data_IF_371095294434
#
_entry.id   IF_371095294434
#
_cell.length_a   1.000
_cell.length_b   1.000
_cell.length_c   1.000
_cell.angle_alpha   90.00
_cell.angle_beta   90.00
_cell.angle_gamma   90.00
#
_symmetry.space_group_name_H-M   'P 1'
#
loop_
_entity.id
_entity.type
_entity.pdbx_description
1 polymer ?
#
# COMPACT_ATOMS: atom_id res chain seq x y z
N UNK A 1 -10.85 -5.76 0.36
CA UNK A 1 -10.34 -6.18 1.83
C UNK A 1 -9.38 -7.49 1.22
N UNK A 2 -9.71 -8.47 0.13
CA UNK A 2 -8.94 -9.53 -0.47
C UNK A 2 -7.21 -8.46 -0.85
N UNK A 3 -7.47 -7.86 -1.29
CA UNK A 3 -6.03 -7.00 -1.48
C UNK A 3 -5.53 -6.47 -0.25
N UNK A 4 -5.77 -5.92 0.97
CA UNK A 4 -5.55 -5.88 2.02
C UNK A 4 -4.59 -6.91 3.04
N UNK A 5 -5.11 -7.44 2.49
CA UNK A 5 -4.96 -9.24 3.55
C UNK A 5 -3.82 -9.40 2.60
N UNK A 6 -3.85 -9.55 1.24
CA UNK A 6 -2.47 -10.20 0.23
C UNK A 6 -1.47 -9.39 0.42
N UNK A 7 -2.10 -8.04 0.53
CA UNK A 7 -0.41 -6.85 1.08
C UNK A 7 0.04 -7.28 2.04
N UNK A 8 -0.58 -7.17 3.34
CA UNK A 8 -0.21 -7.71 4.68
C UNK A 8 0.45 -8.98 4.85
N UNK A 9 -0.15 -9.56 4.09
CA UNK A 9 0.81 -11.05 3.72
C UNK A 9 2.18 -11.54 3.25
N UNK A 10 2.40 -10.52 2.15
CA UNK A 10 3.34 -10.14 1.52
C UNK A 10 4.24 -9.65 2.24
N UNK A 11 4.08 -8.60 2.64
CA UNK A 11 5.04 -7.57 3.72
C UNK A 11 5.70 -8.45 5.04
N UNK A 12 4.41 -9.34 5.56
CA UNK A 12 4.98 -10.42 7.03
C UNK A 12 5.98 -10.93 6.27
N UNK A 13 6.18 -12.06 5.28
CA UNK A 13 6.74 -12.79 4.29
C UNK A 13 8.30 -12.32 4.21
N UNK A 14 8.00 -11.20 3.69
CA UNK A 14 9.31 -9.94 3.63
C UNK A 14 10.22 -9.86 4.58
N UNK A 15 9.38 -9.56 6.17
CA UNK A 15 10.10 -9.45 7.07
C UNK A 15 10.85 -10.48 7.74
N UNK A 16 9.98 -11.70 7.34
CA UNK A 16 10.49 -13.28 7.85
C UNK A 16 11.73 -14.16 6.95
N UNK A 17 11.92 -13.54 5.45
CA UNK A 17 12.64 -14.02 4.52
C UNK A 17 14.13 -12.67 5.42
N UNK A 18 13.90 -11.60 5.55
CA UNK A 18 14.80 -10.75 5.64
C UNK A 18 15.65 -11.53 7.40
N UNK A 19 15.04 -11.79 8.19
CA UNK A 19 15.36 -12.29 9.27
C UNK A 19 15.90 -13.72 9.05
N UNK A 20 15.42 -14.74 8.17
CA UNK A 20 16.33 -15.69 7.74
C UNK A 20 17.68 -15.89 7.05
N UNK A 21 17.59 -14.30 6.48
CA UNK A 21 18.98 -14.01 5.87
C UNK A 21 20.10 -13.41 7.42
N UNK A 22 19.61 -12.80 7.93
CA UNK A 22 20.52 -12.52 8.89
C UNK A 22 20.66 -12.92 9.74
N UNK A 23 19.57 -14.41 9.75
CA UNK A 23 20.33 -15.98 10.93
C UNK A 23 21.13 -16.72 9.69
N UNK A 24 21.18 -16.58 9.06
CA UNK A 24 22.22 -17.49 7.68
C UNK A 24 23.35 -16.79 7.57
N UNK A 25 23.84 -15.57 8.06
CA UNK A 25 24.57 -14.83 8.08
C UNK A 25 25.45 -14.70 8.93
N UNK A 26 25.11 -14.94 10.41
CA UNK A 26 25.47 -15.20 11.95
C UNK A 26 25.43 -16.80 11.58
N UNK A 27 24.99 -17.81 11.29
CA UNK A 27 25.04 -19.32 10.98
C UNK A 27 26.70 -19.40 10.11
N UNK A 28 26.85 -18.45 8.83
CA UNK A 28 27.77 -18.69 8.17
C UNK A 28 28.96 -17.96 8.53
N UNK A 29 29.25 -17.31 9.76
CA UNK A 29 30.15 -16.66 10.25
C UNK A 29 30.91 -17.52 11.49
N UNK A 30 30.37 -18.76 11.72
CA UNK A 30 30.82 -19.91 12.50
C UNK A 30 31.46 -20.75 11.46
N UNK A 31 31.29 -20.99 10.17
CA UNK A 31 32.19 -21.56 9.50
C UNK A 31 31.34 -22.48 8.81
N UNK A 32 30.36 -22.98 8.93
CA UNK A 32 29.27 -24.19 8.50
C UNK A 32 29.31 -23.57 6.65
N UNK A 33 29.00 -24.94 6.30
CA UNK A 33 28.66 -24.69 4.78
C UNK A 33 27.18 -23.89 4.31
N UNK A 34 27.13 -22.70 3.32
CA UNK A 34 25.79 -22.78 3.19
C UNK A 34 24.63 -23.42 3.51
N UNK A 35 24.90 -24.90 2.66
CA UNK A 35 23.66 -25.99 2.52
C UNK A 35 23.34 -26.13 4.09
N UNK A 36 24.38 -25.86 4.89
CA UNK A 36 23.94 -26.60 6.27
C UNK A 36 23.62 -25.51 7.07
N UNK A 37 23.87 -23.88 7.31
CA UNK A 37 23.51 -23.30 7.51
C UNK A 37 22.03 -23.46 7.47
N UNK A 38 21.38 -23.35 5.97
CA UNK A 38 20.00 -23.49 5.59
C UNK A 38 19.35 -24.60 6.12
N UNK A 39 19.84 -25.92 6.50
CA UNK A 39 19.56 -26.94 7.27
C UNK A 39 18.93 -27.17 8.62
N UNK A 40 20.34 -26.62 9.08
CA UNK A 40 19.90 -26.12 10.88
C UNK A 40 19.30 -25.11 11.09
N UNK A 41 18.99 -23.85 10.51
CA UNK A 41 18.10 -22.55 10.34
C UNK A 41 16.41 -23.07 10.08
N UNK A 42 16.22 -24.18 9.05
CA UNK A 42 14.77 -24.89 8.47
C UNK A 42 13.96 -25.37 9.70
N UNK A 43 14.72 -25.58 11.13
CA UNK A 43 14.20 -26.31 12.49
C UNK A 43 13.73 -24.75 13.36
N UNK A 44 14.04 -23.55 13.01
CA UNK A 44 13.70 -22.37 13.36
C UNK A 44 12.52 -21.98 12.75
N UNK A 45 11.74 -20.94 13.28
CA UNK A 45 10.12 -20.63 13.24
C UNK A 45 10.27 -18.85 12.36
N UNK A 46 10.08 -18.55 10.89
CA UNK A 46 10.06 -17.72 10.08
C UNK A 46 8.75 -17.35 10.01
N UNK A 47 8.41 -17.78 10.37
CA UNK A 47 6.76 -17.53 10.02
C UNK A 47 6.47 -18.24 8.86
N UNK A 48 5.74 -17.36 8.07
CA UNK A 48 4.74 -17.69 6.74
C UNK A 48 6.25 -18.63 5.84
N UNK A 49 7.06 -17.94 5.89
CA UNK A 49 8.73 -18.56 5.42
C UNK A 49 9.00 -19.73 5.77
N UNK A 50 9.03 -19.83 7.14
CA UNK A 50 9.08 -21.70 7.39
C UNK A 50 8.67 -22.63 6.72
N UNK A 51 8.03 -22.15 5.90
CA UNK A 51 7.02 -23.78 5.36
C UNK A 51 7.90 -23.60 3.57
N UNK A 52 8.31 -22.89 3.06
CA UNK A 52 9.53 -22.67 2.14
C UNK A 52 10.17 -23.02 2.83
N UNK A 53 10.61 -22.36 3.90
CA UNK A 53 12.65 -23.25 4.55
C UNK A 53 12.66 -24.83 4.21
N UNK A 54 11.37 -25.16 5.01
CA UNK A 54 11.04 -26.84 5.19
C UNK A 54 11.36 -27.44 3.67
N UNK A 55 10.43 -27.04 2.71
CA UNK A 55 10.84 -27.45 1.20
C UNK A 55 11.81 -27.83 0.75
N UNK A 56 12.74 -26.40 0.93
CA UNK A 56 14.19 -26.44 0.43
C UNK A 56 15.07 -27.20 1.25
N UNK A 57 15.05 -27.04 2.79
CA UNK A 57 16.07 -28.25 3.36
C UNK A 57 15.58 -29.56 3.00
N UNK A 58 14.15 -29.87 3.26
CA UNK A 58 13.83 -31.38 2.43
C UNK A 58 14.62 -31.73 1.31
N UNK A 59 14.55 -31.02 0.36
CA UNK A 59 15.44 -30.98 -1.21
C UNK A 59 16.42 -31.24 -0.86
N UNK A 60 17.55 -30.43 0.04
CA UNK A 60 18.70 -30.02 0.04
C UNK A 60 19.40 -31.89 0.74
N UNK A 61 18.66 -32.28 1.89
CA UNK A 61 18.73 -33.55 2.18
C UNK A 61 18.95 -34.61 1.46
N UNK A 62 17.86 -34.34 0.18
CA UNK A 62 17.66 -35.56 -0.97
C UNK A 62 19.05 -35.16 -1.70
N UNK A 63 20.25 -34.37 -1.58
CA UNK A 63 21.07 -34.35 -2.63
C UNK A 63 20.98 -33.38 -3.88
N UNK A 64 19.39 -32.53 -3.53
CA UNK A 64 19.64 -31.95 -5.12
C UNK A 64 20.34 -30.74 -4.82
N UNK A 65 21.05 -30.13 -5.75
CA UNK A 65 22.00 -28.78 -5.76
C UNK A 65 20.96 -27.47 -5.27
N UNK A 66 21.48 -26.90 -4.06
CA UNK A 66 20.89 -25.93 -4.03
C UNK A 66 20.30 -24.82 -4.64
N UNK A 67 21.61 -24.94 -5.80
CA UNK A 67 21.14 -23.38 -6.86
C UNK A 67 20.14 -23.73 -7.51
N UNK A 68 20.02 -25.13 -7.44
CA UNK A 68 18.76 -25.84 -8.44
C UNK A 68 17.34 -25.68 -7.67
N UNK A 69 17.33 -25.39 -6.37
CA UNK A 69 16.25 -25.44 -5.33
C UNK A 69 15.77 -24.99 -5.15
N UNK A 70 16.42 -23.47 -5.12
CA UNK A 70 16.42 -22.01 -4.63
C UNK A 70 16.04 -21.07 -6.15
N UNK A 71 16.09 -21.73 -7.09
CA UNK A 71 16.00 -21.55 -8.45
C UNK A 71 14.24 -21.89 -9.32
N UNK A 72 14.12 -23.48 -8.67
CA UNK A 72 13.04 -23.76 -8.21
C UNK A 72 11.84 -22.77 -7.72
N UNK A 73 12.44 -22.47 -6.31
CA UNK A 73 11.17 -21.65 -5.27
C UNK A 73 11.26 -20.40 -6.08
N UNK A 74 12.28 -19.87 -6.83
CA UNK A 74 12.38 -18.23 -6.88
C UNK A 74 11.42 -18.36 -8.36
N UNK A 75 11.25 -19.49 -8.86
CA UNK A 75 10.00 -19.08 -9.99
C UNK A 75 8.80 -19.39 -9.69
N UNK A 76 8.23 -20.50 -8.83
CA UNK A 76 7.07 -20.46 -8.09
C UNK A 76 6.34 -19.52 -7.16
N UNK A 77 7.68 -18.44 -6.50
CA UNK A 77 7.43 -17.21 -5.64
C UNK A 77 6.64 -16.09 -6.62
N UNK A 78 5.62 -16.01 -5.99
CA UNK A 78 4.47 -15.19 -6.63
C UNK A 78 4.73 -13.82 -6.07
N UNK A 79 5.83 -14.01 -4.95
CA UNK A 79 6.63 -12.45 -4.39
C UNK A 79 7.43 -12.23 -4.93
N UNK A 80 7.94 -11.08 -5.74
CA UNK A 80 8.84 -10.51 -6.11
C UNK A 80 10.25 -10.18 -5.21
N UNK A 81 9.84 -9.45 -4.18
CA UNK A 81 10.78 -9.45 -2.98
C UNK A 81 11.66 -11.06 -2.39
N UNK A 82 10.84 -12.06 -2.62
CA UNK A 82 10.96 -13.65 -2.33
C UNK A 82 12.10 -13.83 -3.15
N UNK A 83 11.91 -13.69 -4.70
CA UNK A 83 12.29 -14.00 -5.42
C UNK A 83 13.45 -13.51 -5.86
N UNK A 84 13.46 -11.97 -5.65
CA UNK A 84 15.17 -11.54 -5.55
C UNK A 84 16.12 -11.59 -4.51
N UNK A 85 15.87 -12.04 -3.88
CA UNK A 85 16.30 -12.63 -2.26
C UNK A 85 17.07 -13.99 -2.71
N UNK A 86 15.93 -14.83 -3.25
CA UNK A 86 16.62 -16.05 -3.40
C UNK A 86 17.36 -16.13 -4.85
N UNK A 87 17.26 -15.33 -5.88
CA UNK A 87 18.12 -14.66 -6.61
C UNK A 87 19.29 -14.80 -6.25
N UNK A 88 19.35 -13.46 -5.59
CA UNK A 88 20.89 -12.91 -5.07
C UNK A 88 21.38 -13.59 -3.90
N UNK A 89 20.71 -14.79 -2.98
CA UNK A 89 21.27 -15.64 -2.29
C UNK A 89 22.35 -16.76 -3.60
N UNK A 90 21.62 -17.17 -4.67
CA UNK A 90 22.14 -18.23 -5.31
C UNK A 90 23.06 -17.29 -5.72
N UNK A 91 23.62 -16.53 -6.26
CA UNK A 91 24.94 -15.56 -7.14
C UNK A 91 25.49 -15.28 -6.05
N UNK A 92 25.30 -15.24 -4.70
CA UNK A 92 26.39 -15.09 -3.85
C UNK A 92 27.01 -15.80 -3.21
N UNK A 93 26.35 -17.28 -3.48
CA UNK A 93 26.76 -18.80 -3.81
C UNK A 93 27.55 -19.60 -4.63
N UNK A 94 27.30 -19.11 -5.93
CA UNK A 94 27.31 -19.77 -6.88
C UNK A 94 29.19 -18.93 -7.18
N UNK A 95 28.69 -17.72 -7.42
CA UNK A 95 29.61 -16.57 -8.14
C UNK A 95 30.74 -16.52 -6.15
N UNK A 96 29.89 -16.01 -5.81
CA UNK A 96 30.77 -15.32 -4.14
C UNK A 96 31.19 -16.58 -3.84
N UNK A 97 31.19 -17.56 -3.96
CA UNK A 97 31.24 -18.44 -2.69
C UNK A 97 30.91 -18.94 -1.11
N UNK A 98 29.48 -17.86 -1.26
CA UNK A 98 28.70 -18.17 -0.22
C UNK A 98 29.78 -17.45 1.45
N UNK A 99 30.66 -16.71 1.06
CA UNK A 99 31.11 -15.84 2.01
C UNK A 99 30.42 -14.63 2.69
N UNK A 100 30.98 -14.99 4.05
CA UNK A 100 29.95 -14.01 5.14
C UNK A 100 29.62 -12.41 5.25
N UNK A 101 30.49 -12.38 4.34
CA UNK A 101 30.88 -10.95 3.79
C UNK A 101 29.80 -10.37 2.72
N UNK A 102 29.40 -11.50 1.69
CA UNK A 102 28.43 -11.44 0.41
C UNK A 102 27.27 -11.68 1.26
N UNK A 103 26.94 -12.45 2.11
CA UNK A 103 25.54 -12.99 3.06
C UNK A 103 25.51 -11.45 3.69
N UNK A 104 26.12 -10.66 4.25
CA UNK A 104 26.20 -9.54 5.18
C UNK A 104 25.47 -8.54 4.48
N UNK A 105 25.87 -8.68 3.18
CA UNK A 105 25.47 -7.72 2.04
C UNK A 105 24.13 -7.84 1.55
N UNK A 106 23.88 -9.01 1.52
CA UNK A 106 22.26 -9.65 1.11
C UNK A 106 21.80 -9.31 2.09
N UNK A 107 21.78 -9.84 3.59
CA UNK A 107 21.24 -9.44 4.51
C UNK A 107 20.73 -7.82 4.59
N UNK A 108 21.89 -7.03 4.61
CA UNK A 108 21.71 -5.43 4.55
C UNK A 108 20.81 -4.78 3.70
N UNK A 109 21.07 -5.17 2.43
CA UNK A 109 20.10 -4.80 1.52
C UNK A 109 18.58 -5.29 2.01
N UNK A 110 18.42 -6.21 2.22
CA UNK A 110 17.01 -7.17 2.54
C UNK A 110 16.45 -6.04 3.20
N UNK A 111 17.22 -5.94 4.90
CA UNK A 111 16.55 -4.78 5.75
C UNK A 111 16.45 -3.39 5.46
N UNK A 112 17.44 -3.04 4.15
CA UNK A 112 17.60 -1.76 3.99
C UNK A 112 16.43 -1.26 2.97
N UNK A 113 15.71 -2.09 2.09
CA UNK A 113 14.78 -2.14 1.74
C UNK A 113 13.00 -2.48 2.36
N UNK A 114 13.64 -3.10 3.50
CA UNK A 114 12.75 -2.97 4.31
C UNK A 114 11.98 -1.80 5.06
N UNK A 115 13.00 -0.94 5.76
CA UNK A 115 13.62 -0.54 5.98
C UNK A 115 12.65 0.78 5.16
N UNK A 116 13.09 1.57 3.91
CA UNK A 116 12.58 2.36 3.13
C UNK A 116 11.24 2.04 2.91
N UNK A 117 10.63 0.92 2.87
CA UNK A 117 9.40 0.25 2.31
C UNK A 117 8.65 1.18 3.50
N UNK A 118 9.21 0.61 5.07
CA UNK A 118 8.11 1.27 5.92
C UNK A 118 8.16 2.80 6.34
N UNK A 119 9.49 3.32 6.40
CA UNK A 119 9.77 5.20 5.75
C UNK A 119 8.66 5.42 4.64
N UNK A 120 8.71 5.10 3.88
CA UNK A 120 7.90 5.44 2.67
C UNK A 120 6.38 5.31 2.72
N UNK A 121 5.98 3.90 3.25
CA UNK A 121 4.63 4.06 3.97
C UNK A 121 4.30 4.98 4.95
N UNK A 122 5.38 5.49 5.95
CA UNK A 122 5.42 6.59 7.08
C UNK A 122 5.10 7.79 6.34
N UNK A 123 5.63 8.26 5.42
CA UNK A 123 5.90 9.82 4.57
C UNK A 123 4.37 9.75 3.61
N UNK A 124 3.94 8.29 3.29
CA UNK A 124 2.77 8.41 2.70
C UNK A 124 1.16 8.85 3.18
N UNK A 125 1.45 8.34 4.55
CA UNK A 125 0.41 8.28 5.55
C UNK A 125 -0.58 9.69 5.45
N UNK A 126 0.31 11.09 5.69
CA UNK A 126 -0.53 12.14 5.53
C UNK A 126 -0.61 12.60 4.28
N UNK A 127 -0.46 12.06 3.13
CA UNK A 127 -0.26 12.87 1.46
C UNK A 127 -2.15 12.14 1.26
N UNK A 128 -2.51 10.97 1.97
CA UNK A 128 -3.89 10.34 1.89
C UNK A 128 -4.70 11.67 2.31
N UNK A 129 -4.52 12.46 3.51
CA UNK A 129 -5.26 13.51 3.92
C UNK A 129 -5.68 14.42 2.87
N UNK A 130 -4.96 14.71 1.79
CA UNK A 130 -5.80 15.81 0.97
C UNK A 130 -6.57 15.93 -0.15
N UNK A 131 -7.05 14.72 -0.60
CA UNK A 131 -7.95 14.32 -1.36
C UNK A 131 -9.55 14.59 -0.14
N UNK A 132 -9.01 14.05 1.30
CA UNK A 132 -10.43 14.59 1.62
C UNK A 132 -10.71 16.22 1.96
N UNK A 133 -9.32 16.50 2.42
CA UNK A 133 -9.14 18.03 2.68
C UNK A 133 -9.96 18.90 1.18
N UNK A 134 -9.63 18.37 -0.38
CA UNK A 134 -9.99 19.01 -1.46
C UNK A 134 -11.07 18.60 -1.66
N UNK A 135 -11.97 17.48 -1.20
CA UNK A 135 -13.51 17.37 -1.62
C UNK A 135 -14.18 17.97 -0.18
N UNK A 136 -13.96 18.49 1.06
CA UNK A 136 -14.29 19.28 1.27
C UNK A 136 -14.11 20.81 1.09
N UNK A 137 -13.08 21.08 1.02
CA UNK A 137 -13.26 22.53 0.41
C UNK A 137 -14.27 22.51 -0.82
N UNK A 138 -14.08 21.61 -1.82
CA UNK A 138 -15.04 21.74 -3.10
C UNK A 138 -16.35 21.70 -2.81
N UNK A 139 -16.92 20.91 -1.98
CA UNK A 139 -18.39 21.23 -1.10
C UNK A 139 -18.50 22.50 -0.81
N UNK A 140 -17.23 22.87 0.09
CA UNK A 140 -17.79 24.53 0.86
C UNK A 140 -17.68 25.55 -0.43
N UNK A 141 -17.14 25.29 -0.89
CA UNK A 141 -17.28 26.50 -2.32
C UNK A 141 -18.41 26.35 -2.86
N UNK A 142 -19.18 24.98 -3.35
CA UNK A 142 -19.95 24.97 -3.76
C UNK A 142 -21.54 25.55 -3.31
N UNK A 143 -21.55 25.90 -1.93
CA UNK A 143 -22.38 25.79 -1.04
C UNK A 143 -21.91 28.11 -1.07
N UNK A 144 -20.83 28.44 -1.09
CA UNK A 144 -20.77 29.44 -0.98
C UNK A 144 -21.50 30.16 -2.33
N UNK A 145 -20.97 29.12 -3.52
CA UNK A 145 -21.41 29.87 -4.65
C UNK A 145 -22.96 29.49 -4.72
N UNK A 146 -23.70 28.55 -4.08
CA UNK A 146 -25.26 28.95 -4.80
C UNK A 146 -25.65 30.00 -3.99
N UNK A 147 -24.99 30.41 -2.64
CA UNK A 147 -25.45 31.39 -2.00
C UNK A 147 -25.23 32.73 -2.50
N UNK A 148 -24.06 33.10 -3.24
CA UNK A 148 -23.89 34.03 -3.94
C UNK A 148 -24.63 34.40 -5.49
N UNK A 149 -24.74 33.38 -6.06
CA UNK A 149 -26.01 33.18 -7.43
C UNK A 149 -27.02 33.72 -7.01
N UNK A 150 -27.85 33.16 -5.94
CA UNK A 150 -29.08 33.58 -5.10
C UNK A 150 -29.36 35.12 -4.51
N UNK A 151 -27.90 35.66 -4.11
CA UNK A 151 -28.08 36.95 -3.75
C UNK A 151 -28.36 37.82 -4.93
N UNK A 152 -27.14 37.55 -6.32
CA UNK A 152 -27.14 38.46 -7.37
C UNK A 152 -28.67 37.54 -8.05
N UNK A 153 -29.25 37.23 -7.85
CA UNK A 153 -30.92 37.00 -8.78
C UNK A 153 -31.37 37.79 -7.91
N UNK A 154 -31.17 37.81 -6.49
CA UNK A 154 -32.53 38.69 -5.91
C UNK A 154 -32.28 40.11 -6.49
N UNK A 155 -31.45 40.34 -6.03
CA UNK A 155 -30.70 41.71 -6.91
C UNK A 155 -31.50 42.07 -8.15
N UNK A 156 -31.18 41.27 -9.14
CA UNK A 156 -31.21 41.18 -10.65
C UNK A 156 -32.80 40.98 -10.75
N UNK A 157 -33.76 40.52 -9.58
CA UNK A 157 -35.25 40.41 -10.04
C UNK A 157 -35.75 39.16 -10.45
N UNK A 158 -34.66 37.84 -10.68
CA UNK A 158 -34.98 36.95 -11.40
C UNK A 158 -34.50 35.31 -10.38
N UNK A 159 -35.09 34.68 -10.57
CA UNK A 159 -35.71 33.50 -9.71
C UNK A 159 -34.21 32.99 -10.49
N UNK A 160 -32.98 31.91 -9.14
CA UNK A 160 -32.47 31.21 -9.56
C UNK A 160 -32.71 29.93 -9.16
N UNK A 161 -33.54 28.86 -9.56
CA UNK A 161 -34.07 27.60 -8.54
C UNK A 161 -32.68 26.58 -8.43
N UNK A 162 -33.22 26.59 -6.75
CA UNK A 162 -31.98 25.44 -6.41
C UNK A 162 -31.50 23.90 -7.32
N UNK A 163 -32.97 23.63 -8.08
CA UNK A 163 -33.31 22.82 -8.95
C UNK A 163 -31.93 22.57 -10.58
N UNK A 164 -31.77 24.06 -10.73
CA UNK A 164 -31.07 24.58 -11.96
C UNK A 164 -29.54 24.36 -11.07
N UNK A 165 -29.64 24.74 -10.18
CA UNK A 165 -28.07 24.37 -9.07
C UNK A 165 -27.82 22.85 -9.53
N UNK A 166 -28.66 22.14 -8.92
CA UNK A 166 -28.47 21.06 -8.67
C UNK A 166 -28.29 19.92 -9.98
N UNK A 167 -28.75 20.58 -10.67
CA UNK A 167 -28.66 19.78 -12.28
C UNK A 167 -27.40 19.53 -13.26
N UNK A 168 -27.05 21.11 -12.37
CA UNK A 168 -26.07 21.42 -13.03
C UNK A 168 -24.57 21.01 -12.24
N UNK A 169 -24.56 21.31 -10.92
CA UNK A 169 -23.37 21.35 -10.02
C UNK A 169 -22.90 20.15 -9.36
N UNK A 170 -24.37 19.37 -9.07
CA UNK A 170 -24.21 17.90 -8.17
C UNK A 170 -23.76 17.08 -8.67
N UNK A 171 -23.62 16.59 -10.35
CA UNK A 171 -22.89 15.59 -10.73
C UNK A 171 -21.39 15.64 -10.88
N UNK A 172 -20.36 16.89 -11.31
CA UNK A 172 -19.25 17.18 -11.25
C UNK A 172 -19.12 17.09 -9.55
N UNK A 173 -19.92 17.47 -8.73
CA UNK A 173 -18.92 17.37 -7.12
C UNK A 173 -19.27 15.97 -6.50
N UNK A 174 -19.99 15.58 -7.28
CA UNK A 174 -20.45 14.01 -6.46
C UNK A 174 -19.22 13.13 -7.39
N UNK A 175 -18.82 13.25 -9.06
CA UNK A 175 -17.94 12.69 -9.83
C UNK A 175 -16.04 13.06 -9.34
N UNK A 176 -16.31 14.34 -9.05
CA UNK A 176 -15.25 14.98 -8.00
C UNK A 176 -14.56 14.36 -6.87
N UNK A 177 -15.56 13.63 -5.67
CA UNK A 177 -15.65 13.22 -4.43
C UNK A 177 -15.24 12.10 -5.05
N UNK A 178 -15.93 11.17 -5.97
CA UNK A 178 -15.23 9.71 -6.56
C UNK A 178 -14.08 9.53 -6.70
N UNK A 179 -13.29 10.36 -7.66
CA UNK A 179 -12.06 10.56 -8.03
C UNK A 179 -10.98 10.52 -7.34
N UNK A 180 -11.65 11.75 -6.21
CA UNK A 180 -10.78 12.14 -5.36
C UNK A 180 -10.03 11.23 -4.41
N UNK A 181 -11.40 10.09 -3.57
CA UNK A 181 -11.18 8.88 -2.87
C UNK A 181 -10.48 7.94 -3.57
N UNK A 182 -10.63 7.50 -5.10
CA UNK A 182 -10.29 6.88 -5.95
C UNK A 182 -8.59 7.25 -5.37
N UNK A 183 -7.99 8.80 -5.66
CA UNK A 183 -6.87 9.48 -5.62
C UNK A 183 -6.46 8.62 -4.18
N UNK A 184 -6.92 9.07 -3.33
CA UNK A 184 -6.49 8.64 -1.70
C UNK A 184 -6.09 7.61 -1.62
N UNK A 185 -6.82 6.39 -1.89
CA UNK A 185 -6.92 5.16 -1.88
C UNK A 185 -5.47 4.69 -2.96
N UNK A 186 -5.13 5.04 -4.08
CA UNK A 186 -4.03 4.94 -5.04
C UNK A 186 -2.50 5.29 -4.43
N UNK A 187 -2.96 6.73 -3.48
CA UNK A 187 -1.67 7.28 -2.92
C UNK A 187 -1.06 6.39 -2.00
N UNK A 188 -2.16 6.18 -1.19
CA UNK A 188 -2.11 5.59 0.61
C UNK A 188 -1.04 3.77 0.05
N UNK A 189 -1.79 3.00 -0.96
CA UNK A 189 -1.92 1.81 -1.08
C UNK A 189 -1.02 1.12 -2.95
N UNK A 190 -0.83 2.35 -3.49
CA UNK A 190 -0.52 2.29 -4.88
C UNK A 190 -1.30 1.09 -5.63
N UNK A 191 -2.26 0.86 -5.04
CA UNK A 191 -3.67 0.08 -5.98
C UNK A 191 -4.81 0.65 -5.84
N UNK A 192 -5.84 0.99 -7.32
CA UNK A 192 -6.88 1.82 -6.81
C UNK A 192 -7.95 1.19 -6.56
N UNK A 193 -7.63 -0.52 -6.09
CA UNK A 193 -8.55 -1.12 -5.54
C UNK A 193 -8.84 -0.62 -3.75
N UNK A 194 -8.02 -0.03 -3.29
CA UNK A 194 -8.55 0.03 -2.10
C UNK A 194 -8.59 1.74 -2.02
N UNK A 195 -8.75 2.46 -3.23
CA UNK A 195 -9.63 3.97 -3.48
C UNK A 195 -10.64 3.42 -2.84
N UNK A 196 -11.53 2.39 -3.47
CA UNK A 196 -12.81 2.13 -3.43
C UNK A 196 -13.61 2.76 -2.17
N UNK A 197 -13.26 1.82 -0.82
CA UNK A 197 -13.33 2.65 0.24
C UNK A 197 -13.81 3.83 0.69
N UNK A 198 -12.36 4.88 0.34
CA UNK A 198 -12.17 5.94 0.60
C UNK A 198 -13.00 7.05 -0.74
N UNK A 199 -12.89 6.51 -1.54
CA UNK A 199 -14.61 7.09 -2.59
C UNK A 199 -15.85 6.35 -2.25
N UNK A 200 -15.94 5.40 -1.33
CA UNK A 200 -17.36 5.03 -1.12
C UNK A 200 -17.40 6.06 0.00
N UNK A 201 -16.68 6.46 1.16
CA UNK A 201 -16.88 7.56 2.24
C UNK A 201 -17.13 8.90 2.06
N UNK A 202 -15.97 9.15 0.59
CA UNK A 202 -16.04 10.46 0.46
C UNK A 202 -17.68 10.63 -0.18
N UNK A 203 -17.92 10.06 -0.73
CA UNK A 203 -19.13 9.72 -1.82
C UNK A 203 -20.72 10.25 -0.79
N UNK A 204 -20.45 9.06 0.48
CA UNK A 204 -21.77 9.01 1.67
C UNK A 204 -21.48 10.49 1.92
N UNK A 205 -20.33 11.08 2.13
CA UNK A 205 -19.53 12.47 3.12
C UNK A 205 -20.72 13.73 2.02
N UNK A 206 -20.46 13.79 1.05
CA UNK A 206 -20.86 14.44 -0.35
C UNK A 206 -22.26 14.53 -0.21
N UNK A 207 -22.92 13.65 -0.05
CA UNK A 207 -24.67 13.35 -0.04
C UNK A 207 -25.02 13.58 1.20
N UNK A 208 -24.46 13.95 2.07
CA UNK A 208 -24.95 14.24 3.54
C UNK A 208 -24.81 15.51 3.09
N UNK A 209 -23.49 16.58 2.71
CA UNK A 209 -23.27 17.94 2.70
C UNK A 209 -24.60 18.17 1.91
N UNK A 210 -24.81 17.90 0.89
CA UNK A 210 -25.79 17.94 -0.20
C UNK A 210 -27.06 18.21 0.19
N UNK A 211 -27.64 17.34 1.45
CA UNK A 211 -28.77 17.40 1.41
C UNK A 211 -29.11 18.28 2.38
N UNK A 212 -27.70 18.65 3.51
CA UNK A 212 -27.81 19.97 4.23
C UNK A 212 -27.85 21.17 3.73
N UNK A 213 -27.39 21.57 2.64
CA UNK A 213 -27.12 22.45 1.43
C UNK A 213 -27.94 23.71 1.62
N UNK A 214 -29.39 23.44 1.22
CA UNK A 214 -30.86 23.85 1.55
C UNK A 214 -30.35 24.97 2.98
N UNK A 215 -30.53 23.85 3.71
CA UNK A 215 -30.47 24.31 5.23
C UNK A 215 -29.43 25.75 5.37
N UNK A 216 -28.02 24.84 5.00
CA UNK A 216 -27.24 25.82 5.04
C UNK A 216 -26.98 27.50 4.18
N UNK A 217 -27.62 27.41 3.05
CA UNK A 217 -27.98 28.42 2.36
C UNK A 217 -28.78 29.43 3.02
N UNK A 218 -30.09 29.07 3.87
CA UNK A 218 -30.91 29.47 4.36
C UNK A 218 -30.07 30.16 5.70
N UNK A 219 -29.61 29.44 6.38
CA UNK A 219 -28.94 30.03 7.38
C UNK A 219 -27.84 31.14 7.03
N UNK A 220 -27.28 31.34 5.67
CA UNK A 220 -26.41 32.74 5.23
C UNK A 220 -27.29 33.59 4.44
N UNK A 221 -28.52 33.30 3.67
CA UNK A 221 -29.49 34.16 3.75
C UNK A 221 -29.93 35.26 4.70
N UNK A 222 -29.84 34.53 6.34
CA UNK A 222 -30.49 35.50 7.27
C UNK A 222 -29.88 36.64 7.79
N UNK A 223 -28.74 36.80 7.38
CA UNK A 223 -27.21 37.86 7.66
C UNK A 223 -27.51 39.35 6.85
N UNK A 224 -28.09 39.25 5.97
CA UNK A 224 -28.54 40.43 4.82
C UNK A 224 -29.49 41.14 4.76
#
# INVERSE_FOLDING_TARGET
>A
IFDIKYSRETAAMSEEIVNFLRDLVEARKTGLSPEKCIETLSERDYGRFSKKLRVIANKLKWGIPLSKILEDEMRESKNWFISINLFLLIDSIDVGGGTPEALEALASFGEEILLLEKEKKSSVKPLVLIPYIGGLITLFTAAVFLSFVQNLAALAKFAFSFTSFANLFLPPIVFNAVLSGLVAGKTSSERVSAGFLHSSILSILTIIVILLLPYFAGLLSIGV
#
